data_IF_634545993744
#
_entry.id   IF_634545993744
#
_cell.length_a   1.000
_cell.length_b   1.000
_cell.length_c   1.000
_cell.angle_alpha   90.00
_cell.angle_beta   90.00
_cell.angle_gamma   90.00
#
_symmetry.space_group_name_H-M   'P 1'
#
loop_
_entity.id
_entity.type
_entity.pdbx_description
1 polymer ?
#
# COMPACT_ATOMS: atom_id res chain seq x y z
N UNK A 1 -20.19 -8.66 0.79
CA UNK A 1 -21.14 -7.40 0.03
C UNK A 1 -21.53 -6.64 0.54
N UNK A 2 -21.50 -5.92 1.53
CA UNK A 2 -22.33 -4.99 2.53
C UNK A 2 -22.26 -3.03 2.04
N UNK A 3 -23.31 -3.07 1.16
CA UNK A 3 -23.25 -1.89 0.68
C UNK A 3 -23.46 -0.43 1.95
N UNK A 4 -22.24 0.23 2.12
CA UNK A 4 -22.60 0.94 3.49
C UNK A 4 -23.94 1.77 3.12
N UNK A 5 -24.31 2.10 1.78
CA UNK A 5 -25.32 3.00 1.74
C UNK A 5 -26.73 2.51 1.91
N UNK A 6 -27.34 2.65 3.16
CA UNK A 6 -29.10 1.68 3.12
C UNK A 6 -30.06 2.14 2.43
N UNK A 7 -29.94 4.08 1.46
CA UNK A 7 -30.55 3.96 0.27
C UNK A 7 -30.46 3.49 -1.18
N UNK A 8 -29.16 2.45 -1.27
CA UNK A 8 -29.19 1.84 -2.64
C UNK A 8 -29.92 0.69 -2.22
N UNK A 9 -29.97 -0.08 -0.87
CA UNK A 9 -30.21 -1.35 -0.44
C UNK A 9 -31.69 -1.64 -0.13
N UNK A 10 -32.58 -0.09 0.59
CA UNK A 10 -33.80 -0.12 1.21
C UNK A 10 -34.73 0.38 0.11
N UNK A 11 -36.36 0.33 -0.43
CA UNK A 11 -37.12 0.80 -0.51
C UNK A 11 -37.16 0.42 -2.19
N UNK A 12 -38.34 0.88 -2.93
CA UNK A 12 -38.58 0.54 -4.42
C UNK A 12 -37.23 1.01 -5.32
N UNK A 13 -36.91 -0.26 -6.18
CA UNK A 13 -35.77 -0.30 -7.14
C UNK A 13 -35.88 1.38 -8.24
N UNK A 14 -37.25 1.19 -8.93
CA UNK A 14 -37.21 2.84 -9.31
C UNK A 14 -36.81 3.60 -9.02
N UNK A 15 -37.10 4.02 -7.47
CA UNK A 15 -37.05 5.12 -7.06
C UNK A 15 -35.44 5.26 -6.23
N UNK A 16 -34.51 4.00 -6.00
CA UNK A 16 -33.56 4.49 -5.48
C UNK A 16 -32.50 5.08 -6.13
N UNK A 17 -31.88 5.33 -7.53
CA UNK A 17 -31.51 6.48 -8.43
C UNK A 17 -32.18 7.01 -9.73
N UNK A 18 -32.79 7.38 -8.90
CA UNK A 18 -33.69 9.00 -9.54
C UNK A 18 -32.89 10.19 -9.27
N UNK A 19 -32.25 10.14 -7.67
CA UNK A 19 -31.70 11.27 -7.54
C UNK A 19 -29.66 11.27 -7.84
N UNK A 20 -29.42 12.87 -8.54
CA UNK A 20 -28.55 12.15 -9.00
C UNK A 20 -27.18 12.26 -8.00
N UNK A 21 -27.38 12.39 -6.55
CA UNK A 21 -26.77 11.72 -5.01
C UNK A 21 -26.32 10.15 -5.21
N UNK A 22 -27.58 9.99 -5.29
CA UNK A 22 -27.81 8.58 -5.28
C UNK A 22 -26.83 7.82 -6.56
N UNK A 23 -27.19 8.32 -7.71
CA UNK A 23 -26.25 7.54 -8.43
C UNK A 23 -24.61 8.02 -8.19
N UNK A 24 -24.28 9.38 -7.85
CA UNK A 24 -22.89 9.18 -7.15
C UNK A 24 -22.97 8.38 -6.52
N UNK A 25 -23.67 7.98 -5.04
CA UNK A 25 -22.70 7.04 -3.98
C UNK A 25 -22.98 5.60 -4.58
N UNK A 26 -23.61 5.34 -5.63
CA UNK A 26 -24.07 4.17 -6.58
C UNK A 26 -22.25 3.95 -7.37
N UNK A 27 -22.28 4.76 -8.13
CA UNK A 27 -20.73 5.23 -8.55
C UNK A 27 -19.27 5.05 -7.47
N UNK A 28 -19.69 5.62 -6.61
CA UNK A 28 -18.57 5.58 -5.49
C UNK A 28 -18.25 4.33 -5.17
N UNK A 29 -19.87 3.11 -4.81
CA UNK A 29 -19.50 2.20 -4.08
C UNK A 29 -18.88 1.38 -5.17
N UNK A 30 -19.31 1.23 -6.36
CA UNK A 30 -18.88 0.51 -7.58
C UNK A 30 -17.33 0.45 -7.50
N UNK A 31 -16.66 2.06 -8.10
CA UNK A 31 -15.31 2.33 -7.68
C UNK A 31 -14.69 2.03 -6.79
N UNK A 32 -15.59 1.89 -6.06
CA UNK A 32 -14.39 1.45 -4.61
C UNK A 32 -14.34 -0.31 -4.41
N UNK A 33 -15.22 -1.04 -4.94
CA UNK A 33 -15.45 -2.30 -4.97
C UNK A 33 -14.57 -2.85 -6.23
N UNK A 34 -14.91 -2.19 -6.96
CA UNK A 34 -13.64 -2.18 -8.71
C UNK A 34 -12.17 -2.16 -8.16
N UNK A 35 -11.84 -1.03 -7.61
CA UNK A 35 -10.54 -1.02 -6.88
C UNK A 35 -10.11 -2.19 -5.79
N UNK A 36 -10.91 -2.56 -5.14
CA UNK A 36 -10.62 -3.61 -3.88
C UNK A 36 -10.47 -4.75 -4.98
N UNK A 37 -11.43 -5.00 -5.63
CA UNK A 37 -11.42 -6.12 -6.77
C UNK A 37 -9.87 -6.35 -7.09
N UNK A 38 -9.29 -5.16 -7.91
CA UNK A 38 -8.09 -4.94 -8.14
C UNK A 38 -7.08 -5.33 -7.48
N UNK A 39 -6.91 -4.64 -6.31
CA UNK A 39 -6.02 -4.85 -5.57
C UNK A 39 -5.96 -5.97 -4.63
N UNK A 40 -7.12 -6.89 -4.44
CA UNK A 40 -7.19 -8.44 -4.40
C UNK A 40 -6.84 -9.31 -5.75
N UNK A 41 -6.71 -8.70 -6.65
CA UNK A 41 -5.87 -10.07 -7.65
C UNK A 41 -4.56 -9.39 -7.74
N UNK A 42 -4.30 -8.07 -7.28
CA UNK A 42 -2.70 -7.68 -7.70
C UNK A 42 -2.10 -7.72 -6.31
N UNK A 43 -2.87 -8.65 -5.02
CA UNK A 43 -2.29 -8.77 -4.03
C UNK A 43 -1.06 -9.84 -4.10
N UNK A 44 0.34 -8.84 -3.75
CA UNK A 44 1.37 -10.01 -3.42
C UNK A 44 1.85 -10.89 -2.55
N UNK A 45 1.68 -11.86 -3.00
CA UNK A 45 1.84 -13.16 -2.46
C UNK A 45 2.98 -13.10 -0.81
N UNK A 46 2.29 -13.20 0.12
CA UNK A 46 3.16 -13.12 1.20
C UNK A 46 4.64 -13.75 1.01
N UNK A 47 5.28 -12.22 1.62
CA UNK A 47 6.70 -12.56 0.84
C UNK A 47 7.55 -13.74 2.03
N UNK A 48 7.68 -14.47 1.58
CA UNK A 48 8.42 -15.32 2.03
C UNK A 48 10.54 -14.40 1.68
N UNK A 49 10.98 -14.59 2.77
CA UNK A 49 12.55 -13.94 2.77
C UNK A 49 13.58 -14.73 2.17
N UNK A 50 13.16 -15.88 1.34
CA UNK A 50 14.28 -16.52 1.03
C UNK A 50 13.60 -17.07 -0.24
N UNK A 51 13.60 -15.82 -1.33
CA UNK A 51 14.99 -15.95 -2.51
C UNK A 51 14.74 -14.92 -3.49
N UNK A 52 15.90 -13.76 -3.80
CA UNK A 52 15.68 -12.78 -3.93
C UNK A 52 15.49 -12.76 -5.63
N UNK A 53 16.21 -13.79 -6.36
CA UNK A 53 16.12 -13.58 -7.84
C UNK A 53 14.51 -14.10 -8.18
N UNK A 54 13.89 -15.17 -7.54
CA UNK A 54 12.63 -15.34 -7.77
C UNK A 54 11.53 -14.15 -8.02
N UNK A 55 11.52 -13.57 -6.83
CA UNK A 55 10.99 -12.09 -6.21
C UNK A 55 11.04 -11.67 -6.97
N UNK A 56 11.85 -10.90 -7.42
CA UNK A 56 12.46 -9.80 -8.46
C UNK A 56 11.41 -10.82 -10.32
N UNK A 57 11.91 -11.53 -10.34
CA UNK A 57 11.22 -12.21 -11.94
C UNK A 57 9.56 -12.29 -11.91
N UNK A 58 9.21 -12.57 -10.47
CA UNK A 58 7.64 -12.35 -10.31
C UNK A 58 6.95 -11.20 -10.48
N UNK A 59 7.47 -9.78 -9.10
CA UNK A 59 7.35 -8.92 -9.59
C UNK A 59 6.84 -8.11 -11.31
N UNK A 60 8.53 -8.24 -11.90
CA UNK A 60 8.53 -8.50 -13.61
C UNK A 60 7.33 -8.68 -14.51
N UNK A 61 7.18 -10.38 -13.88
CA UNK A 61 5.24 -10.87 -14.47
C UNK A 61 4.32 -10.32 -14.20
N UNK A 62 4.46 -9.83 -13.49
CA UNK A 62 3.11 -8.68 -13.10
C UNK A 62 2.85 -7.69 -13.50
N UNK A 63 3.89 -7.15 -13.77
CA UNK A 63 4.41 -5.32 -14.35
C UNK A 63 3.86 -5.69 -15.83
N UNK A 64 4.90 -7.16 -16.35
CA UNK A 64 4.19 -7.18 -18.00
C UNK A 64 2.94 -7.66 -17.91
N UNK A 65 2.55 -8.68 -17.71
CA UNK A 65 1.01 -8.60 -17.38
C UNK A 65 -0.04 -7.31 -17.27
N UNK A 66 0.34 -6.78 -16.20
CA UNK A 66 -0.59 -5.77 -16.04
C UNK A 66 -0.20 -4.62 -17.56
N UNK A 67 0.60 -4.73 -17.78
CA UNK A 67 1.21 -3.69 -18.87
C UNK A 67 0.79 -4.50 -20.65
N UNK A 68 -0.06 -5.53 -20.34
CA UNK A 68 0.30 -6.48 -21.81
C UNK A 68 1.63 -6.39 -22.56
N UNK A 69 2.61 -6.83 -21.57
CA UNK A 69 3.73 -7.14 -22.27
C UNK A 69 3.81 -8.46 -22.18
N UNK A 70 5.17 -9.06 -22.74
CA UNK A 70 5.07 -10.32 -23.30
C UNK A 70 5.91 -10.49 -21.69
N UNK A 71 5.87 -11.66 -20.77
CA UNK A 71 6.00 -12.13 -19.63
C UNK A 71 6.98 -13.13 -19.86
N UNK A 72 8.40 -12.38 -19.18
CA UNK A 72 9.47 -12.87 -18.95
C UNK A 72 10.01 -13.72 -18.52
N UNK A 73 10.95 -14.95 -19.39
CA UNK A 73 10.56 -16.15 -18.79
C UNK A 73 12.20 -16.53 -18.21
N UNK A 74 12.91 -15.65 -18.41
CA UNK A 74 14.49 -15.40 -17.36
C UNK A 74 14.51 -14.11 -16.81
N UNK A 75 15.82 -14.27 -15.65
CA UNK A 75 16.39 -12.84 -15.69
C UNK A 75 17.47 -12.33 -17.13
N UNK A 76 17.33 -13.44 -17.81
CA UNK A 76 18.44 -12.86 -19.00
C UNK A 76 17.90 -11.62 -19.92
N UNK A 77 18.23 -10.49 -19.78
CA UNK A 77 17.45 -9.33 -20.57
C UNK A 77 17.01 -7.96 -19.69
N UNK A 78 16.78 -8.58 -18.24
CA UNK A 78 15.74 -7.33 -17.39
C UNK A 78 16.12 -5.89 -17.88
N UNK A 79 17.37 -5.68 -18.40
CA UNK A 79 17.61 -4.18 -18.91
C UNK A 79 17.16 -3.58 -19.78
N UNK A 80 16.69 -4.62 -20.94
CA UNK A 80 16.44 -4.35 -22.54
C UNK A 80 14.89 -4.36 -22.03
N UNK A 81 13.82 -5.30 -20.78
CA UNK A 81 12.29 -5.03 -20.23
C UNK A 81 12.17 -4.10 -19.55
N UNK A 82 13.04 -3.64 -18.80
CA UNK A 82 13.04 -2.06 -17.98
C UNK A 82 12.72 -1.05 -18.96
N UNK A 83 13.81 -1.13 -20.14
CA UNK A 83 13.35 -0.19 -21.21
C UNK A 83 12.34 -0.28 -21.99
N UNK A 84 11.75 -1.39 -22.32
CA UNK A 84 10.58 -1.64 -22.49
C UNK A 84 9.58 -1.04 -21.73
N UNK A 85 9.51 -1.74 -20.29
CA UNK A 85 8.63 -0.99 -19.34
C UNK A 85 8.68 0.17 -19.24
N UNK A 86 9.75 1.05 -19.20
CA UNK A 86 9.89 2.39 -19.47
C UNK A 86 9.02 2.96 -20.45
N UNK A 87 9.26 2.44 -21.98
CA UNK A 87 8.73 3.02 -22.82
C UNK A 87 7.26 3.33 -23.05
N UNK A 88 6.93 1.85 -22.58
CA UNK A 88 5.21 1.75 -22.68
C UNK A 88 4.45 2.89 -21.58
N UNK A 89 4.90 2.81 -20.46
CA UNK A 89 4.89 4.08 -19.21
C UNK A 89 4.83 5.14 -19.93
N UNK A 90 5.65 5.80 -20.66
CA UNK A 90 5.73 6.94 -21.33
C UNK A 90 4.73 7.26 -22.04
N UNK A 91 4.14 6.12 -22.96
CA UNK A 91 3.32 5.86 -23.73
C UNK A 91 2.03 6.10 -23.46
N UNK A 92 1.88 5.24 -22.07
CA UNK A 92 0.59 5.18 -21.50
C UNK A 92 0.27 6.44 -20.89
N UNK A 93 1.08 7.46 -20.13
CA UNK A 93 1.10 8.49 -19.24
C UNK A 93 0.61 9.52 -20.41
N UNK A 94 1.23 9.58 -21.77
CA UNK A 94 0.47 10.23 -22.72
C UNK A 94 -0.70 10.22 -23.26
N UNK A 95 -1.38 9.41 -22.61
CA UNK A 95 -2.73 9.16 -23.56
C UNK A 95 -3.45 9.58 -22.35
N UNK A 96 -2.69 9.93 -21.18
CA UNK A 96 -3.49 10.18 -20.05
C UNK A 96 -3.93 11.76 -19.84
N UNK A 97 -4.68 12.50 -19.01
CA UNK A 97 -4.59 14.11 -18.59
C UNK A 97 -3.38 14.26 -18.36
N UNK A 98 -3.14 15.38 -18.36
CA UNK A 98 -2.00 15.98 -17.75
C UNK A 98 -2.08 16.54 -16.06
N UNK A 99 -3.44 16.17 -15.17
CA UNK A 99 -3.34 16.36 -14.16
C UNK A 99 -3.80 14.74 -13.04
N UNK A 100 -3.68 13.72 -14.37
CA UNK A 100 -4.17 12.51 -13.68
C UNK A 100 -3.07 11.85 -12.65
N UNK A 101 -1.34 11.93 -13.56
CA UNK A 101 -0.27 11.42 -12.10
C UNK A 101 0.59 13.04 -11.99
N UNK A 102 0.45 13.14 -10.59
CA UNK A 102 1.23 14.05 -9.86
C UNK A 102 2.61 14.49 -10.47
N UNK A 103 2.93 15.73 -10.02
CA UNK A 103 4.43 15.74 -10.45
C UNK A 103 5.10 14.58 -9.64
N UNK A 104 6.78 14.35 -9.76
CA UNK A 104 7.63 13.83 -8.66
C UNK A 104 8.16 14.49 -7.60
N UNK A 105 7.65 14.28 -6.80
CA UNK A 105 8.10 15.17 -4.86
C UNK A 105 9.87 15.53 -5.48
N UNK A 106 10.62 14.73 -6.08
CA UNK A 106 11.82 14.65 -5.91
C UNK A 106 12.34 14.92 -7.47
N UNK A 107 12.61 16.36 -7.56
CA UNK A 107 12.71 16.91 -9.17
C UNK A 107 14.65 16.98 -8.99
N UNK A 108 14.92 17.00 -9.09
CA UNK A 108 16.58 17.03 -8.78
C UNK A 108 17.45 15.86 -9.11
N UNK A 109 18.36 15.95 -10.07
CA UNK A 109 18.79 15.02 -10.71
C UNK A 109 19.69 14.44 -9.67
N UNK A 110 19.96 13.27 -8.93
CA UNK A 110 21.35 12.72 -8.26
C UNK A 110 22.05 12.06 -8.93
N UNK A 111 23.36 13.06 -8.26
CA UNK A 111 24.89 12.32 -8.76
C UNK A 111 25.45 11.53 -8.37
N UNK A 112 26.04 10.58 -8.38
CA UNK A 112 26.41 9.65 -7.61
C UNK A 112 27.06 9.76 -6.18
N UNK A 113 27.13 11.31 -5.58
CA UNK A 113 27.64 11.39 -4.17
C UNK A 113 26.08 12.07 -3.66
N UNK A 114 25.28 12.47 -4.56
CA UNK A 114 23.99 12.46 -3.90
C UNK A 114 23.24 11.25 -3.79
N UNK A 115 23.40 10.21 -4.52
CA UNK A 115 23.12 8.83 -4.14
C UNK A 115 23.24 8.37 -2.75
N UNK A 116 25.18 8.14 -2.56
CA UNK A 116 25.36 7.87 -1.24
C UNK A 116 25.08 8.64 -0.03
N UNK A 117 25.06 9.92 -0.12
CA UNK A 117 24.27 10.74 0.93
C UNK A 117 23.03 10.21 1.56
N UNK A 118 22.29 10.29 0.65
CA UNK A 118 20.54 9.78 0.75
C UNK A 118 20.57 8.23 0.80
N UNK A 119 21.40 7.21 0.80
CA UNK A 119 21.67 6.17 1.56
C UNK A 119 21.69 6.39 2.99
N UNK A 120 23.32 6.76 2.99
CA UNK A 120 23.62 7.15 4.73
C UNK A 120 22.00 7.77 5.17
N UNK A 121 21.41 9.18 4.91
CA UNK A 121 20.36 9.28 5.37
C UNK A 121 19.24 8.14 5.78
N UNK A 122 18.75 7.65 4.48
CA UNK A 122 17.67 6.62 4.81
C UNK A 122 18.07 5.37 5.72
N UNK A 123 19.32 4.86 5.69
CA UNK A 123 19.83 4.00 6.81
C UNK A 123 19.72 4.59 8.36
N UNK A 124 20.02 6.00 8.44
CA UNK A 124 19.76 6.32 9.97
C UNK A 124 18.47 6.20 10.22
N UNK A 125 17.99 6.78 9.22
CA UNK A 125 16.03 7.13 9.64
C UNK A 125 15.12 5.89 9.95
N UNK A 126 15.83 4.44 8.87
CA UNK A 126 15.44 3.18 9.11
C UNK A 126 15.67 2.53 10.69
N UNK A 127 16.94 3.08 11.23
CA UNK A 127 17.22 3.04 12.12
C UNK A 127 16.24 3.29 13.30
N UNK A 128 16.58 4.51 13.07
CA UNK A 128 15.14 5.22 14.22
C UNK A 128 13.83 4.75 14.17
N UNK A 129 13.63 4.97 12.70
CA UNK A 129 12.02 3.98 12.47
C UNK A 129 11.43 2.88 13.40
N UNK A 130 12.94 2.06 13.22
CA UNK A 130 12.70 0.21 13.34
C UNK A 130 13.02 0.29 15.04
N UNK A 131 13.74 1.47 15.93
CA UNK A 131 13.55 1.43 17.30
C UNK A 131 12.15 1.94 17.94
N UNK A 132 11.30 2.77 16.96
CA UNK A 132 10.33 3.93 17.59
C UNK A 132 9.03 2.61 17.12
N UNK A 133 9.19 1.81 16.24
CA UNK A 133 8.65 0.81 15.87
C UNK A 133 7.86 -0.06 17.04
N UNK A 134 9.57 -0.97 17.35
CA UNK A 134 9.55 -1.65 18.21
C UNK A 134 9.41 -0.73 19.46
N UNK A 135 9.51 -0.16 20.27
CA UNK A 135 9.16 0.65 21.34
C UNK A 135 7.85 0.60 21.18
N UNK A 136 7.03 1.00 20.35
CA UNK A 136 5.44 1.11 20.43
C UNK A 136 4.52 0.02 20.11
N UNK A 137 5.57 -1.25 19.43
CA UNK A 137 4.56 -2.57 20.11
C UNK A 137 4.92 -3.03 21.58
N UNK A 138 6.09 -2.87 21.69
CA UNK A 138 6.50 -3.29 22.96
C UNK A 138 5.48 -2.49 24.34
N UNK A 139 4.99 -1.15 24.15
CA UNK A 139 4.27 -0.41 25.05
C UNK A 139 2.79 -1.18 24.94
N UNK A 140 2.53 -1.14 23.30
CA UNK A 140 0.89 -2.11 23.19
C UNK A 140 1.12 -3.44 24.09
N UNK A 141 2.36 -4.34 23.35
CA UNK A 141 2.33 -5.63 24.24
C UNK A 141 2.12 -5.45 25.85
N UNK A 142 3.24 -4.33 26.84
CA UNK A 142 2.62 -4.18 28.05
C UNK A 142 1.27 -3.98 28.54
N UNK A 143 1.00 -2.93 27.93
CA UNK A 143 -0.35 -2.18 28.14
C UNK A 143 -1.44 -3.56 28.60
N UNK A 144 -1.32 -3.85 27.42
CA UNK A 144 -2.61 -5.21 26.67
C UNK A 144 -1.94 -6.36 28.04
N UNK A 145 -0.56 -6.78 28.63
CA UNK A 145 -0.54 -7.91 29.27
C UNK A 145 -1.07 -7.00 31.00
N UNK A 146 -0.92 -5.39 30.83
CA UNK A 146 -1.61 -5.20 32.61
C UNK A 146 -2.62 -5.13 33.09
N UNK A 147 -4.00 -5.45 31.92
CA UNK A 147 -5.24 -5.65 31.98
C UNK A 147 -5.01 -6.67 32.55
N UNK A 148 -4.08 -8.16 32.97
CA UNK A 148 -4.43 -9.57 33.72
C UNK A 148 -3.95 -9.01 35.11
N UNK A 149 -3.43 -7.86 35.35
CA UNK A 149 -3.37 -7.89 36.55
C UNK A 149 -4.56 -7.51 37.79
N UNK A 150 -5.87 -6.84 36.38
CA UNK A 150 -6.96 -6.60 37.18
C UNK A 150 -7.89 -7.69 37.74
N UNK A 151 -8.49 -7.63 39.02
CA UNK A 151 -9.28 -9.26 38.82
C UNK A 151 -10.98 -9.23 37.97
N UNK A 152 -11.05 -7.61 37.97
CA UNK A 152 -12.14 -7.48 36.71
C UNK A 152 -11.57 -7.81 35.69
N UNK A 153 -11.12 -7.31 34.62
CA UNK A 153 -10.33 -8.05 33.45
C UNK A 153 -9.81 -9.19 33.27
N UNK A 154 -9.57 -10.21 34.20
CA UNK A 154 -9.30 -11.49 34.05
C UNK A 154 -10.65 -12.25 34.11
N UNK A 155 -11.79 -12.23 33.75
CA UNK A 155 -12.73 -12.45 33.25
C UNK A 155 -12.66 -12.68 31.55
N UNK A 156 -12.35 -11.45 31.09
CA UNK A 156 -12.12 -11.38 29.82
C UNK A 156 -10.22 -11.40 29.30
N UNK A 157 -10.08 -12.02 29.42
CA UNK A 157 -8.39 -11.64 29.10
C UNK A 157 -8.44 -12.99 28.13
N UNK A 158 -9.08 -14.22 27.77
CA UNK A 158 -9.29 -14.84 26.31
C UNK A 158 -9.70 -14.26 25.50
N UNK A 159 -10.56 -13.25 25.69
CA UNK A 159 -11.76 -12.47 24.77
C UNK A 159 -10.75 -11.17 23.93
N UNK A 160 -10.01 -10.83 24.65
CA UNK A 160 -8.69 -9.78 24.65
C UNK A 160 -7.49 -10.30 24.23
N UNK A 161 -6.81 -11.36 24.06
CA UNK A 161 -6.34 -12.01 23.63
C UNK A 161 -6.55 -12.73 22.13
N UNK A 162 -7.97 -13.24 22.06
CA UNK A 162 -8.50 -13.22 20.50
C UNK A 162 -8.55 -12.07 19.89
N UNK A 163 -8.90 -11.34 19.97
CA UNK A 163 -8.76 -10.16 19.04
C UNK A 163 -7.33 -9.36 19.37
N UNK A 164 -6.68 -9.42 20.75
CA UNK A 164 -5.24 -9.02 20.23
C UNK A 164 -4.30 -9.81 19.31
N UNK A 165 -3.94 -11.21 19.63
CA UNK A 165 -3.33 -11.63 19.01
C UNK A 165 -2.97 -11.48 17.33
N UNK A 166 -4.08 -11.79 16.90
CA UNK A 166 -4.19 -11.67 15.49
C UNK A 166 -3.51 -10.45 14.57
N UNK A 167 -3.99 -9.53 15.44
CA UNK A 167 -3.30 -7.64 15.33
C UNK A 167 -1.99 -7.89 15.37
N UNK A 168 -1.63 -8.02 16.73
CA UNK A 168 -0.20 -8.03 16.87
C UNK A 168 0.38 -9.24 16.23
N UNK A 169 0.18 -9.91 15.60
CA UNK A 169 1.28 -10.62 14.33
C UNK A 169 1.42 -10.07 13.06
N UNK A 170 0.60 -9.32 12.64
CA UNK A 170 0.80 -8.28 11.69
C UNK A 170 1.67 -7.05 11.93
N UNK A 171 2.37 -6.88 13.28
CA UNK A 171 2.63 -5.55 13.57
C UNK A 171 4.28 -6.06 13.13
N UNK A 172 5.16 -4.98 12.64
CA UNK A 172 6.49 -5.67 12.30
C UNK A 172 7.17 -4.07 13.06
N UNK A 173 8.40 -4.67 13.67
CA UNK A 173 9.25 -3.48 14.15
C UNK A 173 10.18 -3.10 13.61
N UNK A 174 10.04 -3.41 11.93
CA UNK A 174 10.94 -2.93 10.66
C UNK A 174 10.14 -2.05 10.29
N UNK A 175 10.59 -0.95 9.45
CA UNK A 175 10.02 0.04 8.54
C UNK A 175 10.31 -0.91 7.45
N UNK A 176 9.30 -0.44 6.50
CA UNK A 176 9.17 -0.98 4.71
C UNK A 176 9.77 0.56 3.90
N UNK A 177 9.74 1.45 4.43
CA UNK A 177 10.44 2.58 3.74
C UNK A 177 11.95 2.30 2.85
N UNK A 178 11.44 2.72 1.68
CA UNK A 178 13.35 2.43 1.03
C UNK A 178 13.37 3.81 0.66
N UNK A 179 14.60 4.21 -0.43
CA UNK A 179 14.54 4.98 -1.21
C UNK A 179 13.60 4.66 -2.47
N UNK A 180 13.36 3.33 -2.98
CA UNK A 180 12.17 3.32 -3.98
C UNK A 180 11.20 3.83 -3.84
N UNK A 181 10.94 4.16 -2.01
CA UNK A 181 9.36 5.20 -1.93
C UNK A 181 9.67 6.50 -1.96
N UNK A 182 10.74 6.93 -1.71
CA UNK A 182 11.00 8.63 -2.04
C UNK A 182 11.11 8.26 -3.43
N UNK A 183 11.68 7.88 -4.01
CA UNK A 183 11.74 8.45 -5.68
C UNK A 183 9.96 8.17 -6.64
N UNK A 184 9.64 7.23 -5.94
CA UNK A 184 8.19 7.25 -6.15
C UNK A 184 7.05 8.46 -5.92
N UNK A 185 7.60 8.83 -4.98
CA UNK A 185 6.53 9.64 -3.82
C UNK A 185 6.08 11.06 -4.99
N UNK A 186 4.56 11.20 -4.73
CA UNK A 186 4.25 12.53 -5.90
C UNK A 186 4.36 13.89 -5.26
N UNK A 187 4.50 14.64 -5.41
CA UNK A 187 3.80 16.15 -4.88
C UNK A 187 2.24 16.15 -4.30
N UNK A 188 1.12 15.38 -4.61
CA UNK A 188 -0.38 14.95 -4.53
C UNK A 188 -0.21 14.41 -2.72
N UNK A 189 0.74 13.25 -3.06
CA UNK A 189 1.23 12.55 -1.34
C UNK A 189 1.77 13.26 -0.35
N UNK A 190 2.70 14.43 -0.49
CA UNK A 190 3.12 15.28 0.57
C UNK A 190 2.12 16.38 1.31
N UNK A 191 0.75 16.12 0.54
CA UNK A 191 -0.27 17.48 1.04
C UNK A 191 -0.82 16.38 2.95
N UNK A 192 0.13 17.22 3.76
CA UNK A 192 -1.01 16.84 4.92
C UNK A 192 -2.22 17.70 5.30
N UNK A 193 -2.86 16.85 5.14
CA UNK A 193 -4.47 17.11 5.16
C UNK A 193 -4.25 17.78 6.81
N UNK A 194 -4.69 18.92 7.74
CA UNK A 194 -5.45 18.93 8.63
C UNK A 194 -6.70 18.57 8.88
N UNK A 195 -7.31 17.51 9.24
CA UNK A 195 -8.56 16.96 9.38
C UNK A 195 -9.14 18.14 10.04
N UNK A 196 -10.07 18.57 9.25
CA UNK A 196 -11.52 19.50 10.19
C UNK A 196 -12.57 18.52 10.80
#
# INVERSE_FOLDING_TARGET
MSCPYSTLLTGDLKERLKKKEDCLKLLLYLTSELQTARILKCKPVPVSKAQGNKEVLQELKCISETLALPSPESTAGIVQLLQTIEKEMKNLISKVPKNHVGSPLLKTTLTPDHWEKLQAINDVLISEYDCRRRMLIKRLDVTVQSFGWSERAKASIDNMAKAYQPKRHTLQGKSTSTIAHLLAAREDSSKIGRGT
#
